data_IF_607478987226
#
_entry.id   IF_607478987226
#
_cell.length_a   1.000
_cell.length_b   1.000
_cell.length_c   1.000
_cell.angle_alpha   90.00
_cell.angle_beta   90.00
_cell.angle_gamma   90.00
#
_symmetry.space_group_name_H-M   'P 1'
#
loop_
_entity.id
_entity.type
_entity.pdbx_description
1 polymer ?
#
# COMPACT_ATOMS: atom_id res chain seq x y z
N UNK A 1 35.49 35.95 32.44
CA UNK A 1 34.02 35.61 31.87
C UNK A 1 34.31 34.84 31.13
N UNK A 2 33.80 33.68 30.76
CA UNK A 2 33.71 32.01 30.05
C UNK A 2 32.73 32.84 28.47
N UNK A 3 33.38 32.84 27.61
CA UNK A 3 32.22 32.77 26.36
C UNK A 3 32.44 31.65 25.53
N UNK A 4 32.09 30.22 26.02
CA UNK A 4 31.71 28.95 25.12
C UNK A 4 31.32 29.30 24.05
N UNK A 5 32.48 29.33 23.04
CA UNK A 5 32.01 29.57 21.05
C UNK A 5 31.71 27.81 20.96
N UNK A 6 30.39 27.59 21.08
CA UNK A 6 29.25 26.36 20.55
C UNK A 6 29.16 26.78 18.83
N UNK A 7 30.19 25.97 18.28
CA UNK A 7 30.08 25.31 16.95
C UNK A 7 28.87 24.46 17.18
N UNK A 8 28.06 24.31 16.33
CA UNK A 8 27.04 23.08 16.32
C UNK A 8 26.77 23.49 14.38
N UNK A 9 27.88 22.98 13.73
CA UNK A 9 27.29 22.57 12.55
C UNK A 9 26.46 21.47 11.91
N UNK A 10 25.01 22.41 11.99
CA UNK A 10 24.20 21.56 11.11
C UNK A 10 23.02 22.35 10.84
N UNK A 11 23.25 22.89 9.53
CA UNK A 11 22.55 23.65 8.89
C UNK A 11 21.91 22.37 7.81
N UNK A 12 20.76 21.86 8.45
CA UNK A 12 19.71 20.92 7.85
C UNK A 12 18.98 21.80 7.00
N UNK A 13 19.77 21.96 5.74
CA UNK A 13 19.03 22.98 4.88
C UNK A 13 17.85 22.20 4.25
N UNK A 14 16.65 22.25 4.82
CA UNK A 14 15.11 21.44 4.21
C UNK A 14 15.22 22.40 3.10
N UNK A 15 15.89 21.57 1.60
CA UNK A 15 15.48 21.17 0.58
C UNK A 15 13.86 21.35 0.45
N UNK A 16 12.90 22.83 -0.01
CA UNK A 16 11.86 22.37 -0.10
C UNK A 16 11.46 22.05 -1.74
N UNK A 17 11.24 20.98 -1.80
CA UNK A 17 10.57 20.19 -3.06
C UNK A 17 9.21 20.57 -2.90
N UNK A 18 8.69 20.91 -4.32
CA UNK A 18 7.43 21.38 -4.83
C UNK A 18 7.00 19.90 -4.66
N UNK A 19 6.04 19.06 -3.83
CA UNK A 19 5.69 18.01 -3.95
C UNK A 19 4.19 18.34 -4.66
N UNK A 20 3.78 17.72 -6.30
CA UNK A 20 2.83 17.56 -6.09
C UNK A 20 1.43 16.87 -6.06
N UNK A 21 0.48 17.20 -6.09
CA UNK A 21 -1.01 16.59 -5.50
C UNK A 21 -0.90 14.92 -5.56
N UNK A 22 -0.86 15.04 -7.28
CA UNK A 22 -0.40 13.47 -7.52
C UNK A 22 0.25 12.77 -7.12
N UNK A 23 1.91 12.98 -6.86
CA UNK A 23 2.88 12.54 -6.25
C UNK A 23 2.65 12.16 -4.56
N UNK A 24 1.73 12.91 -4.04
CA UNK A 24 1.62 12.67 -2.49
C UNK A 24 0.48 11.92 -2.69
N UNK A 25 -0.51 11.66 -3.50
CA UNK A 25 -1.67 10.68 -3.67
C UNK A 25 -1.40 9.38 -4.11
N UNK A 26 -0.36 9.25 -5.21
CA UNK A 26 0.74 8.07 -5.50
C UNK A 26 1.11 6.94 -4.08
N UNK A 27 1.66 8.22 -3.23
CA UNK A 27 2.76 7.96 -1.92
C UNK A 27 1.55 7.02 -0.86
N UNK A 28 0.76 7.81 -1.24
CA UNK A 28 -0.45 7.51 0.08
C UNK A 28 -1.30 6.18 -0.51
N UNK A 29 -2.24 6.14 -1.83
CA UNK A 29 -2.08 4.86 -2.61
C UNK A 29 -1.48 3.30 -2.16
N UNK A 30 0.41 3.59 -2.34
CA UNK A 30 1.05 3.02 -1.99
C UNK A 30 1.25 2.02 -1.47
N UNK A 31 1.33 2.90 0.16
CA UNK A 31 0.89 2.54 1.31
C UNK A 31 -0.08 1.63 1.84
N UNK A 32 -1.46 2.74 1.25
CA UNK A 32 -2.36 1.62 1.38
C UNK A 32 -2.70 0.43 1.00
N UNK A 33 -1.78 0.27 -0.22
CA UNK A 33 -1.62 -0.99 -0.94
C UNK A 33 -0.92 -2.18 -0.13
N UNK A 34 -0.09 -2.05 0.10
CA UNK A 34 1.04 -2.74 1.16
C UNK A 34 0.43 -2.85 2.73
N UNK A 35 -0.06 -1.85 3.26
CA UNK A 35 -0.88 -2.29 4.17
C UNK A 35 -1.66 -3.53 4.04
N UNK A 36 -3.11 -3.30 3.21
CA UNK A 36 -3.82 -3.87 3.18
C UNK A 36 -3.43 -5.46 2.30
N UNK A 37 -2.01 -5.53 1.77
CA UNK A 37 -1.77 -6.79 1.19
C UNK A 37 -1.05 -7.50 2.50
N UNK A 38 -0.63 -6.72 3.47
CA UNK A 38 0.03 -7.70 4.43
C UNK A 38 -1.24 -8.02 5.57
N UNK A 39 -2.14 -7.56 5.43
CA UNK A 39 -3.72 -7.86 5.90
C UNK A 39 -4.15 -9.03 5.48
N UNK A 40 -4.44 -8.89 4.44
CA UNK A 40 -5.30 -9.59 3.68
C UNK A 40 -4.70 -11.19 3.32
N UNK A 41 -3.57 -11.34 3.66
CA UNK A 41 -3.21 -12.91 3.73
C UNK A 41 -2.57 -13.29 5.07
N UNK A 42 -2.14 -14.26 5.74
CA UNK A 42 -1.37 -15.03 6.58
C UNK A 42 0.43 -14.43 6.03
N UNK A 43 0.81 -14.02 6.95
CA UNK A 43 2.10 -13.69 6.95
C UNK A 43 3.25 -15.06 7.28
N UNK A 44 4.69 -14.84 6.50
CA UNK A 44 5.16 -16.03 6.69
C UNK A 44 5.47 -16.49 8.12
N UNK A 45 5.30 -15.87 9.15
CA UNK A 45 5.91 -15.81 10.74
C UNK A 45 4.13 -16.33 11.41
N UNK A 46 3.25 -16.07 10.81
CA UNK A 46 1.57 -16.64 11.31
C UNK A 46 1.34 -17.74 11.10
N UNK A 47 0.92 -18.64 12.09
CA UNK A 47 -0.17 -19.60 11.69
C UNK A 47 -1.16 -19.91 11.07
N UNK A 48 -1.72 -20.60 10.37
CA UNK A 48 -3.53 -20.25 10.20
C UNK A 48 -3.87 -20.33 11.28
N UNK A 49 -4.08 -20.49 12.76
CA UNK A 49 -5.25 -20.42 13.72
C UNK A 49 -4.74 -18.86 14.21
N UNK A 50 -3.73 -18.56 14.14
CA UNK A 50 -3.15 -17.19 14.52
C UNK A 50 -3.66 -16.25 13.48
N UNK A 51 -3.76 -16.44 12.05
CA UNK A 51 -4.26 -15.72 11.41
C UNK A 51 -6.10 -15.57 11.16
N UNK A 52 -6.67 -16.51 11.10
CA UNK A 52 -7.95 -16.92 11.73
C UNK A 52 -8.61 -16.36 13.36
N UNK A 53 -7.50 -16.01 14.27
CA UNK A 53 -7.72 -15.16 15.56
C UNK A 53 -7.45 -13.48 15.08
N UNK A 54 -6.67 -13.13 14.57
CA UNK A 54 -6.70 -11.72 14.07
C UNK A 54 -8.09 -11.70 13.08
N UNK A 55 -8.19 -11.99 12.51
CA UNK A 55 -9.15 -11.54 11.83
C UNK A 55 -10.15 -11.75 12.30
N UNK A 56 -10.62 -12.43 13.72
CA UNK A 56 -11.46 -12.37 14.45
C UNK A 56 -11.55 -11.42 15.43
N UNK A 57 -10.17 -10.55 15.71
CA UNK A 57 -10.14 -9.38 16.83
C UNK A 57 -10.16 -8.38 15.82
N UNK A 58 -10.37 -8.88 14.41
CA UNK A 58 -10.61 -7.18 13.93
C UNK A 58 -12.09 -7.42 13.11
N UNK A 59 -12.72 -8.40 13.61
CA UNK A 59 -14.17 -8.49 13.22
C UNK A 59 -14.60 -8.83 12.00
N UNK A 60 -13.73 -9.33 11.10
CA UNK A 60 -13.78 -9.33 9.80
C UNK A 60 -14.13 -10.75 9.11
N UNK A 61 -14.41 -10.78 8.01
CA UNK A 61 -14.92 -12.12 7.61
C UNK A 61 -13.22 -12.92 7.21
N UNK A 62 -13.13 -13.94 7.01
CA UNK A 62 -12.12 -15.43 6.32
C UNK A 62 -12.84 -16.16 5.53
N UNK A 63 -11.91 -15.70 4.32
CA UNK A 63 -13.10 -16.52 3.15
C UNK A 63 -11.73 -17.70 2.76
N UNK A 64 -12.05 -18.62 1.87
CA UNK A 64 -11.53 -19.69 0.99
C UNK A 64 -11.73 -19.40 -0.60
N UNK A 65 -10.48 -19.45 -1.24
CA UNK A 65 -10.54 -18.89 -2.35
C UNK A 65 -10.78 -20.55 -3.20
N UNK A 66 -12.28 -20.49 -4.00
CA UNK A 66 -12.52 -22.08 -4.53
C UNK A 66 -11.62 -22.83 -5.56
N UNK A 67 -10.57 -21.80 -6.20
CA UNK A 67 -10.08 -21.90 -7.32
C UNK A 67 -8.52 -22.88 -6.69
N UNK A 68 -7.86 -22.20 -5.46
CA UNK A 68 -6.49 -22.28 -4.89
C UNK A 68 -6.50 -22.73 -3.50
N UNK A 69 -7.86 -22.52 -3.05
CA UNK A 69 -7.70 -23.17 -1.37
C UNK A 69 -6.96 -22.01 -0.63
N UNK A 70 -6.40 -21.05 -1.31
CA UNK A 70 -6.25 -19.65 -0.31
C UNK A 70 -6.87 -19.27 0.82
N UNK A 71 -6.88 -18.89 1.45
CA UNK A 71 -7.35 -18.25 2.67
C UNK A 71 -6.64 -16.92 3.12
N UNK A 72 -8.08 -16.14 3.13
CA UNK A 72 -7.63 -14.19 2.80
C UNK A 72 -8.79 -13.86 4.01
N UNK A 73 -8.25 -12.45 4.30
CA UNK A 73 -9.21 -11.36 4.35
C UNK A 73 -10.23 -11.02 3.92
N UNK A 74 -10.96 -11.25 3.99
CA UNK A 74 -12.63 -10.78 3.08
C UNK A 74 -12.01 -9.14 2.80
N UNK A 75 -12.53 -8.28 4.03
CA UNK A 75 -12.38 -6.98 4.28
C UNK A 75 -10.96 -6.07 3.48
N UNK A 76 -10.01 -6.69 3.93
CA UNK A 76 -8.67 -5.96 3.28
C UNK A 76 -8.23 -6.95 2.12
N UNK A 77 -8.85 -7.91 1.44
CA UNK A 77 -8.70 -8.51 -0.26
C UNK A 77 -9.98 -7.22 -0.81
N UNK A 78 -10.70 -6.83 -0.47
CA UNK A 78 -11.55 -6.14 -1.04
C UNK A 78 -11.35 -4.67 -1.13
N UNK A 79 -10.20 -4.45 0.02
CA UNK A 79 -9.36 -2.65 -0.13
C UNK A 79 -8.27 -2.82 -0.87
N UNK A 80 -7.40 -3.75 -1.04
CA UNK A 80 -6.62 -4.40 -2.04
C UNK A 80 -7.15 -4.20 -3.36
N UNK A 81 -8.04 -4.95 -4.11
CA UNK A 81 -8.68 -4.89 -5.02
C UNK A 81 -9.21 -3.31 -5.18
N UNK A 82 -9.72 -2.38 -4.46
CA UNK A 82 -10.44 -1.40 -4.74
C UNK A 82 -9.19 -0.18 -5.21
N UNK A 83 -7.61 -0.59 -4.52
CA UNK A 83 -6.70 0.31 -4.74
C UNK A 83 -5.90 -0.50 -6.33
N UNK A 84 -6.13 -1.69 -6.43
CA UNK A 84 -5.24 -2.04 -7.77
C UNK A 84 -6.43 -1.55 -8.92
N UNK A 85 -7.60 -1.51 -8.75
CA UNK A 85 -8.70 -1.10 -9.33
C UNK A 85 -8.46 0.39 -9.95
N UNK A 86 -8.55 1.43 -9.13
CA UNK A 86 -7.71 3.25 -9.02
C UNK A 86 -6.69 2.93 -9.50
N UNK A 87 -5.35 1.78 -9.43
CA UNK A 87 -4.30 2.38 -10.48
C UNK A 87 -4.49 1.58 -11.60
N UNK A 88 -5.48 0.97 -12.26
CA UNK A 88 -6.03 0.37 -13.64
C UNK A 88 -6.21 1.42 -14.50
N UNK A 89 -7.72 2.06 -13.28
CA UNK A 89 -8.16 3.37 -14.15
C UNK A 89 -7.71 4.32 -14.47
N UNK A 90 -6.60 5.00 -14.10
CA UNK A 90 -5.73 5.78 -14.34
C UNK A 90 -4.83 5.89 -15.38
N UNK A 91 -4.31 4.35 -15.77
CA UNK A 91 -3.69 3.68 -16.63
C UNK A 91 -4.70 3.66 -18.05
N UNK A 92 -5.96 3.84 -17.91
CA UNK A 92 -6.91 3.75 -19.20
C UNK A 92 -6.77 5.29 -20.61
N UNK A 93 -6.35 6.37 -19.68
CA UNK A 93 -5.92 7.39 -20.03
C UNK A 93 -4.66 7.38 -20.77
N UNK A 94 -3.77 6.12 -20.42
CA UNK A 94 -2.32 6.07 -21.62
C UNK A 94 -2.43 4.79 -22.05
N UNK A 95 -3.54 5.05 -23.38
CA UNK A 95 -3.41 3.94 -24.06
C UNK A 95 -2.39 3.55 -24.71
N UNK A 96 -1.82 2.84 -24.25
CA UNK A 96 -0.35 1.97 -25.30
C UNK A 96 -1.06 1.74 -26.43
N UNK A 97 -0.44 2.61 -26.98
CA UNK A 97 -0.51 2.27 -28.98
C UNK A 97 -0.36 0.76 -29.01
N UNK A 98 -1.81 0.10 -29.15
CA UNK A 98 -1.28 -1.47 -29.33
C UNK A 98 -1.85 -1.26 -31.37
N UNK A 99 -0.69 -1.64 -32.08
CA UNK A 99 -1.00 -1.69 -33.36
C UNK A 99 -1.09 -2.89 -34.05
N UNK A 100 -2.11 -3.45 -33.21
CA UNK A 100 -2.70 -5.21 -33.68
C UNK A 100 -4.28 -4.55 -33.42
N UNK A 101 -4.71 -3.60 -32.80
CA UNK A 101 -5.95 -2.72 -32.61
C UNK A 101 -6.73 -1.94 -34.18
N UNK A 102 -5.87 -1.58 -35.06
CA UNK A 102 -5.94 -0.98 -36.09
C UNK A 102 -6.11 -1.88 -36.99
N UNK A 103 -6.79 -3.05 -37.36
CA UNK A 103 -7.00 -3.53 -38.13
C UNK A 103 -8.50 -3.96 -38.36
#
# INVERSE_FOLDING_TARGET
MNELSIADERNVGVNMVEVSQRDQAEVVEDRHRKEYQRLAYPKEEENLVEFIKRCQKMRTEVMLCPRCSAIFNRKAATNLEAVDKAKRKENWGTTRYDPRRSG
#
